data_IF_410158564572
#
_entry.id   IF_410158564572
#
_cell.length_a   1.000
_cell.length_b   1.000
_cell.length_c   1.000
_cell.angle_alpha   90.00
_cell.angle_beta   90.00
_cell.angle_gamma   90.00
#
_symmetry.space_group_name_H-M   'P 1'
#
loop_
_entity.id
_entity.type
_entity.pdbx_description
1 polymer ?
#
# COMPACT_ATOMS: atom_id res chain seq x y z
N UNK A 1 4.39 -14.20 -10.47
CA UNK A 1 3.70 -12.93 -10.29
C UNK A 1 2.70 -12.89 -10.56
N UNK A 2 1.62 -13.35 -8.81
CA UNK A 2 0.96 -13.15 -8.32
C UNK A 2 0.34 -13.46 -6.67
N UNK A 3 0.63 -12.41 -6.14
CA UNK A 3 0.60 -12.52 -4.36
C UNK A 3 -1.24 -12.75 -4.32
N UNK A 4 -1.25 -13.28 -3.05
CA UNK A 4 -2.39 -13.67 -2.41
C UNK A 4 -2.64 -12.67 -1.31
N UNK A 5 -2.85 -11.18 -1.79
CA UNK A 5 -3.38 -10.66 -0.72
C UNK A 5 -4.75 -10.60 -0.11
N UNK A 6 -4.92 -10.42 1.33
CA UNK A 6 -6.19 -9.97 1.60
C UNK A 6 -6.71 -8.44 1.43
N UNK A 7 -7.87 -8.37 1.04
CA UNK A 7 -8.41 -7.22 1.17
C UNK A 7 -8.63 -6.56 2.55
N UNK A 8 -8.29 -5.45 3.01
CA UNK A 8 -8.37 -4.59 4.08
C UNK A 8 -8.30 -3.45 4.23
N UNK A 9 -8.25 -2.65 5.03
CA UNK A 9 -8.45 -0.98 5.15
C UNK A 9 -7.11 -0.73 6.33
N UNK A 10 -6.88 0.36 5.67
CA UNK A 10 -5.71 1.13 6.99
C UNK A 10 -6.29 1.87 7.89
N UNK A 11 -5.88 1.52 9.01
CA UNK A 11 -6.48 2.18 10.11
C UNK A 11 -5.67 3.77 10.80
N UNK A 12 -5.30 4.28 9.95
CA UNK A 12 -4.86 5.65 9.48
C UNK A 12 -5.17 6.80 8.65
N UNK A 13 -4.94 7.83 8.59
CA UNK A 13 -5.33 8.53 7.46
C UNK A 13 -4.13 8.55 6.39
N UNK A 14 -4.36 8.45 5.01
CA UNK A 14 -3.37 8.70 4.17
C UNK A 14 -4.75 9.85 3.38
N UNK A 15 -3.56 10.37 2.16
CA UNK A 15 -4.28 10.88 0.76
C UNK A 15 -5.38 10.12 0.48
N UNK A 16 -5.29 8.85 0.49
CA UNK A 16 -7.08 8.09 0.29
C UNK A 16 -7.87 8.46 0.08
N UNK A 17 -8.15 8.73 1.66
CA UNK A 17 -9.35 9.10 2.31
C UNK A 17 -9.47 10.45 1.28
N UNK A 18 -9.19 11.37 1.41
CA UNK A 18 -9.48 12.22 0.56
C UNK A 18 -10.04 12.13 -0.61
N UNK A 19 -9.56 11.37 -1.53
CA UNK A 19 -9.67 10.60 -3.11
C UNK A 19 -10.37 9.51 -3.28
N UNK A 20 -10.77 8.99 -2.28
CA UNK A 20 -11.64 7.52 -2.15
C UNK A 20 -13.10 8.30 -1.70
N UNK A 21 -12.77 9.03 -0.48
CA UNK A 21 -14.09 9.26 0.47
C UNK A 21 -15.14 10.74 -0.74
N UNK A 22 -14.15 11.65 -0.30
CA UNK A 22 -14.59 12.84 -0.67
C UNK A 22 -14.96 13.09 -2.45
N UNK A 23 -13.61 12.89 -3.11
CA UNK A 23 -13.68 12.94 -4.42
C UNK A 23 -14.06 11.74 -5.52
N UNK A 24 -14.54 10.30 -4.96
CA UNK A 24 -14.99 9.46 -5.72
C UNK A 24 -14.00 8.74 -6.25
N UNK A 25 -12.88 9.18 -6.31
CA UNK A 25 -11.69 8.49 -6.89
C UNK A 25 -11.80 7.21 -6.65
N UNK A 26 -11.69 5.87 -7.35
CA UNK A 26 -11.27 4.37 -7.18
C UNK A 26 -9.83 4.75 -6.76
N UNK A 27 -9.48 3.98 -5.35
CA UNK A 27 -8.44 4.57 -5.09
C UNK A 27 -7.79 3.10 -4.37
N UNK A 28 -6.13 2.39 -4.24
CA UNK A 28 -5.93 1.43 -4.08
C UNK A 28 -4.59 1.87 -2.87
N UNK A 29 -4.86 1.52 -2.20
CA UNK A 29 -3.82 1.53 -0.80
C UNK A 29 -3.03 0.47 -0.79
N UNK A 30 -1.42 0.70 -1.06
CA UNK A 30 -0.39 -0.43 -1.03
C UNK A 30 0.53 0.20 -0.70
N UNK A 31 1.40 -0.30 0.27
CA UNK A 31 2.82 -0.62 0.96
C UNK A 31 3.00 -1.32 1.97
N UNK A 32 4.34 -1.23 1.92
CA UNK A 32 5.22 -2.56 2.73
C UNK A 32 5.49 -2.23 4.34
N UNK A 33 5.46 -3.22 4.83
CA UNK A 33 5.61 -3.41 6.52
C UNK A 33 5.06 -3.07 7.38
N UNK A 34 4.30 -3.08 8.64
CA UNK A 34 3.01 -3.15 8.85
C UNK A 34 2.89 -1.76 10.13
N UNK A 35 1.79 -1.25 10.10
CA UNK A 35 1.11 -0.44 10.30
C UNK A 35 1.46 0.07 11.83
N UNK A 36 1.09 -1.13 12.55
CA UNK A 36 1.77 -0.31 14.25
C UNK A 36 3.28 -0.56 14.40
N UNK A 37 4.37 -0.26 13.58
CA UNK A 37 5.96 -0.05 13.10
C UNK A 37 5.65 1.57 12.66
N UNK A 38 4.38 2.20 12.43
CA UNK A 38 4.83 3.72 11.71
C UNK A 38 4.94 4.45 12.89
N UNK A 39 5.75 5.51 12.92
CA UNK A 39 5.54 6.52 14.15
C UNK A 39 6.53 5.70 15.47
N UNK A 40 6.93 4.98 15.50
CA UNK A 40 7.68 4.25 16.46
C UNK A 40 9.40 4.87 16.73
N UNK A 41 9.50 4.45 17.46
CA UNK A 41 11.65 5.20 17.68
C UNK A 41 12.22 4.29 16.81
N UNK A 42 11.76 3.07 16.80
CA UNK A 42 12.85 2.05 16.18
C UNK A 42 11.97 1.19 15.09
N UNK A 43 11.35 2.37 14.31
CA UNK A 43 10.81 1.92 13.39
C UNK A 43 11.73 1.04 12.08
N UNK A 44 10.74 0.05 11.36
CA UNK A 44 11.54 -0.47 10.57
C UNK A 44 10.88 -1.37 9.40
N UNK A 45 11.61 -2.02 8.70
CA UNK A 45 11.12 -2.47 7.37
C UNK A 45 11.52 -3.69 6.93
N UNK A 46 10.98 -5.10 6.50
CA UNK A 46 11.91 -6.45 6.42
C UNK A 46 12.44 -5.87 4.53
N UNK A 47 13.83 -6.28 4.50
CA UNK A 47 14.30 -5.93 2.74
C UNK A 47 12.71 -6.58 2.30
N UNK A 48 12.80 -7.94 2.22
CA UNK A 48 11.73 -8.98 1.06
C UNK A 48 10.50 -8.12 1.50
N UNK A 49 9.99 -7.59 2.35
CA UNK A 49 8.82 -6.73 2.05
C UNK A 49 8.86 -5.35 1.46
N UNK A 50 9.84 -4.33 1.54
CA UNK A 50 10.51 -3.44 0.70
C UNK A 50 10.51 -3.94 -1.07
N UNK A 51 11.37 -4.55 -1.55
CA UNK A 51 11.39 -5.29 -2.67
C UNK A 51 9.87 -5.60 -3.45
N UNK A 52 9.36 -6.75 -2.20
CA UNK A 52 8.14 -7.06 -2.92
C UNK A 52 7.01 -6.11 -3.10
N UNK A 53 6.82 -5.07 -2.22
CA UNK A 53 6.28 -3.62 -2.61
C UNK A 53 6.60 -3.18 -3.95
N UNK A 54 8.10 -3.16 -3.86
CA UNK A 54 7.89 -1.93 -5.13
C UNK A 54 7.89 -3.16 -6.55
N UNK A 55 7.99 -4.42 -6.45
CA UNK A 55 7.47 -5.13 -7.66
C UNK A 55 5.68 -4.96 -7.42
N UNK A 56 4.88 -5.16 -6.41
CA UNK A 56 3.48 -5.09 -6.62
C UNK A 56 2.89 -3.55 -7.38
N UNK A 57 4.12 -2.58 -7.00
CA UNK A 57 4.05 -1.32 -7.87
C UNK A 57 3.69 -1.37 -9.09
N UNK A 58 5.19 -2.32 -9.35
CA UNK A 58 5.35 -2.45 -11.09
C UNK A 58 4.47 -3.38 -11.65
N UNK A 59 3.76 -4.34 -11.21
CA UNK A 59 2.77 -5.28 -11.44
C UNK A 59 1.39 -4.49 -11.76
N UNK A 60 1.23 -3.36 -11.05
CA UNK A 60 -0.34 -2.39 -11.00
C UNK A 60 -0.25 -1.44 -12.19
N UNK A 61 1.05 -1.11 -12.08
CA UNK A 61 1.24 -0.06 -12.97
C UNK A 61 1.34 -1.05 -14.68
N UNK A 62 1.76 -2.17 -14.63
CA UNK A 62 1.74 -2.67 -16.14
C UNK A 62 0.35 -3.58 -16.15
N UNK A 63 -0.71 -3.31 -15.21
CA UNK A 63 -1.78 -3.83 -15.08
C UNK A 63 -2.75 -2.80 -15.81
N UNK A 64 -2.49 -2.01 -14.96
CA UNK A 64 -3.55 -0.06 -15.10
C UNK A 64 -3.13 0.26 -16.53
N UNK A 65 -2.06 0.29 -16.80
CA UNK A 65 -1.46 1.57 -17.67
C UNK A 65 -1.12 0.81 -18.77
N UNK A 66 -1.81 0.82 -19.77
CA UNK A 66 -1.23 0.36 -21.17
C UNK A 66 -0.73 1.50 -22.37
#
# INVERSE_FOLDING_TARGET
MGRSPQVTQYNFCTNASHYAGEAGIPTIGLGPSRENLAHTIDEYIELEQLTGAAECYCGVMRALLR
#
